data_IF_035467444621
#
_entry.id   IF_035467444621
#
_cell.length_a   1.000
_cell.length_b   1.000
_cell.length_c   1.000
_cell.angle_alpha   90.00
_cell.angle_beta   90.00
_cell.angle_gamma   90.00
#
_symmetry.space_group_name_H-M   'P 1'
#
loop_
_entity.id
_entity.type
_entity.pdbx_description
1 polymer ?
#
# COMPACT_ATOMS: atom_id res chain seq x y z
N UNK A 1 -7.84 12.50 -25.89
CA UNK A 1 -7.80 13.52 -27.39
C UNK A 1 -9.57 14.21 -26.81
N UNK A 2 -9.32 15.07 -26.43
CA UNK A 2 -10.27 16.62 -26.46
C UNK A 2 -10.52 17.18 -27.82
N UNK A 3 -11.50 17.50 -27.77
CA UNK A 3 -12.44 18.40 -28.92
C UNK A 3 -12.12 20.06 -29.07
N UNK A 4 -12.00 20.80 -30.56
CA UNK A 4 -12.77 21.84 -30.88
C UNK A 4 -12.80 22.45 -32.30
N UNK A 5 -13.62 22.01 -33.05
CA UNK A 5 -15.38 23.38 -32.95
C UNK A 5 -14.15 24.58 -33.49
N UNK A 6 -14.92 25.36 -34.77
CA UNK A 6 -15.19 26.49 -34.89
C UNK A 6 -13.88 26.75 -36.04
N UNK A 7 -13.90 28.32 -37.02
CA UNK A 7 -14.82 29.09 -37.05
C UNK A 7 -14.47 29.81 -38.62
N UNK A 8 -15.71 30.05 -39.12
CA UNK A 8 -16.05 31.86 -39.77
C UNK A 8 -15.28 32.18 -40.47
N UNK A 9 -15.85 32.81 -41.69
CA UNK A 9 -16.49 34.37 -42.34
C UNK A 9 -14.99 35.07 -43.26
N UNK A 10 -15.62 35.81 -44.06
CA UNK A 10 -15.43 36.77 -44.24
C UNK A 10 -14.01 37.06 -45.53
N UNK A 11 -14.24 37.67 -47.00
CA UNK A 11 -15.18 38.44 -47.44
C UNK A 11 -14.64 39.88 -47.77
N UNK A 12 -14.71 40.01 -49.16
CA UNK A 12 -13.72 40.98 -49.89
C UNK A 12 -14.19 41.67 -51.61
N UNK A 13 -14.37 42.34 -51.74
CA UNK A 13 -14.89 42.97 -52.85
C UNK A 13 -14.15 43.69 -54.00
N UNK A 14 -14.14 44.16 -55.28
CA UNK A 14 -14.13 45.00 -56.30
C UNK A 14 -13.10 45.70 -56.28
N UNK A 15 -12.74 45.48 -57.10
CA UNK A 15 -12.18 46.87 -58.35
C UNK A 15 -11.31 46.92 -59.16
N UNK A 16 -12.26 47.14 -60.34
CA UNK A 16 -11.50 48.06 -61.39
C UNK A 16 -10.18 48.40 -62.19
N UNK A 17 -10.46 48.50 -62.96
CA UNK A 17 -9.23 48.65 -64.24
C UNK A 17 -8.48 50.19 -63.88
N UNK A 18 -7.94 50.79 -64.90
CA UNK A 18 -7.55 51.44 -66.08
C UNK A 18 -6.04 50.46 -67.25
N UNK A 19 -6.63 51.20 -68.14
CA UNK A 19 -5.53 51.14 -69.33
C UNK A 19 -3.61 51.48 -69.24
N UNK A 20 -3.31 51.39 -70.27
CA UNK A 20 -2.44 51.58 -71.37
C UNK A 20 -1.73 51.05 -72.37
N UNK A 21 -2.08 51.33 -73.57
CA UNK A 21 -1.20 51.20 -74.83
C UNK A 21 -0.01 51.12 -74.62
N UNK A 22 1.28 50.19 -75.81
CA UNK A 22 1.91 50.60 -76.94
C UNK A 22 2.34 49.59 -78.25
N UNK A 23 2.13 49.52 -79.35
CA UNK A 23 3.05 49.36 -79.95
C UNK A 23 2.19 47.78 -81.04
N UNK A 24 1.87 48.43 -81.97
CA UNK A 24 0.99 46.77 -82.84
C UNK A 24 2.04 46.30 -83.74
N UNK A 25 1.81 44.69 -84.27
CA UNK A 25 2.46 44.29 -85.34
C UNK A 25 1.46 44.14 -86.68
N UNK A 26 2.62 44.19 -87.54
CA UNK A 26 2.74 43.18 -88.47
C UNK A 26 1.42 42.60 -89.32
N UNK A 27 1.03 42.90 -90.66
CA UNK A 27 0.35 42.62 -91.41
C UNK A 27 1.01 40.83 -91.50
N UNK A 28 1.75 40.27 -91.13
CA UNK A 28 2.27 39.18 -91.46
C UNK A 28 1.42 38.29 -90.16
N UNK A 29 0.90 39.01 -88.85
CA UNK A 29 0.27 38.06 -88.17
C UNK A 29 -0.86 38.14 -88.16
N UNK A 30 -1.38 38.72 -89.07
CA UNK A 30 -2.96 38.75 -90.14
C UNK A 30 -3.29 37.31 -90.79
N UNK A 31 -2.04 37.11 -91.41
CA UNK A 31 -1.61 35.93 -92.65
C UNK A 31 -1.27 34.76 -92.03
N UNK A 32 -0.68 34.45 -90.73
CA UNK A 32 -0.17 33.53 -89.55
C UNK A 32 -1.71 33.16 -88.96
N UNK A 33 -2.58 34.77 -88.67
CA UNK A 33 -3.85 34.03 -87.96
C UNK A 33 -4.99 33.32 -88.90
N UNK A 34 -4.82 33.57 -90.45
CA UNK A 34 -5.63 33.25 -91.46
C UNK A 34 -4.93 31.81 -91.42
N UNK A 35 -4.04 31.64 -91.64
CA UNK A 35 -3.67 30.06 -91.76
C UNK A 35 -3.69 29.30 -90.18
N UNK A 36 -3.52 29.88 -89.48
CA UNK A 36 -3.65 29.48 -87.92
C UNK A 36 -5.53 29.37 -88.29
N UNK A 37 -6.25 30.19 -88.47
CA UNK A 37 -7.71 29.75 -88.04
C UNK A 37 -8.23 28.86 -89.47
N UNK A 38 -7.85 28.81 -90.54
CA UNK A 38 -7.93 27.72 -91.53
C UNK A 38 -7.64 26.26 -90.78
N UNK A 39 -5.91 25.89 -90.35
CA UNK A 39 -5.96 24.54 -89.56
C UNK A 39 -7.01 24.58 -88.58
N UNK A 40 -7.12 25.52 -87.75
CA UNK A 40 -8.58 25.37 -86.84
C UNK A 40 -9.81 24.63 -87.29
N UNK A 41 -10.26 25.08 -88.28
CA UNK A 41 -11.63 24.97 -89.02
C UNK A 41 -10.75 23.54 -89.44
N UNK A 42 -9.42 22.90 -90.58
CA UNK A 42 -9.80 21.87 -90.76
C UNK A 42 -9.72 20.89 -89.64
N UNK A 43 -9.37 21.50 -88.49
CA UNK A 43 -8.92 20.84 -86.99
C UNK A 43 -10.31 20.29 -86.48
N UNK A 44 -11.19 21.62 -86.40
CA UNK A 44 -13.01 21.19 -86.17
C UNK A 44 -13.73 20.28 -87.00
N UNK A 45 -13.32 20.23 -88.32
CA UNK A 45 -14.31 19.20 -89.44
C UNK A 45 -13.54 17.79 -88.97
N UNK A 46 -12.00 17.59 -88.40
CA UNK A 46 -12.19 16.21 -88.08
C UNK A 46 -12.60 15.85 -86.76
N UNK A 47 -12.61 16.82 -86.32
CA UNK A 47 -13.37 16.66 -85.10
C UNK A 47 -14.69 16.34 -85.36
N UNK A 48 -15.35 16.53 -85.50
CA UNK A 48 -17.16 16.41 -86.41
C UNK A 48 -17.28 15.25 -86.97
N UNK A 49 -16.08 14.98 -87.71
CA UNK A 49 -15.95 13.41 -88.47
C UNK A 49 -15.74 11.98 -87.46
N UNK A 50 -14.83 12.51 -86.64
CA UNK A 50 -14.54 11.47 -85.69
C UNK A 50 -15.98 11.67 -84.46
N UNK A 51 -16.36 12.49 -84.22
CA UNK A 51 -17.70 12.58 -82.98
C UNK A 51 -18.43 11.45 -84.24
N UNK A 52 -18.75 12.03 -85.36
CA UNK A 52 -20.14 11.12 -86.39
C UNK A 52 -19.71 9.94 -86.56
N UNK A 53 -18.35 9.55 -86.43
CA UNK A 53 -18.26 7.64 -86.72
C UNK A 53 -18.29 7.48 -85.12
N UNK A 54 -17.92 7.81 -83.84
CA UNK A 54 -18.14 7.64 -82.47
C UNK A 54 -19.71 7.45 -82.20
N UNK A 55 -20.92 8.91 -83.09
CA UNK A 55 -22.40 8.21 -82.75
C UNK A 55 -22.65 7.02 -84.11
N UNK A 56 -22.13 6.96 -84.92
CA UNK A 56 -22.51 5.91 -85.69
C UNK A 56 -22.43 4.65 -85.02
N UNK A 57 -21.25 4.77 -84.21
CA UNK A 57 -20.50 3.52 -83.68
C UNK A 57 -21.31 3.26 -82.40
N UNK A 58 -21.94 4.56 -81.93
CA UNK A 58 -22.95 4.13 -80.46
C UNK A 58 -24.54 3.90 -81.06
N UNK A 59 -24.86 4.34 -82.32
CA UNK A 59 -25.91 3.91 -82.19
C UNK A 59 -25.69 2.34 -82.90
N UNK A 60 -24.86 1.85 -83.17
CA UNK A 60 -25.06 0.23 -83.54
C UNK A 60 -24.87 -0.39 -82.32
N UNK A 61 -24.30 0.47 -81.28
CA UNK A 61 -24.38 -0.52 -80.27
C UNK A 61 -26.09 -0.33 -79.09
N UNK A 62 -27.00 0.30 -80.34
CA UNK A 62 -27.72 1.27 -79.53
C UNK A 62 -29.33 -0.16 -79.15
N UNK A 63 -28.21 -1.56 -79.78
CA UNK A 63 -29.86 -2.28 -79.47
C UNK A 63 -29.70 -3.06 -78.29
N UNK A 64 -28.47 -2.81 -77.32
CA UNK A 64 -28.41 -3.57 -76.46
C UNK A 64 -28.42 -2.51 -75.32
N UNK A 65 -29.01 -1.88 -75.11
CA UNK A 65 -29.45 -0.73 -73.72
C UNK A 65 -30.76 -1.44 -73.58
N UNK A 66 -31.68 -2.39 -73.90
CA UNK A 66 -32.36 -2.97 -72.66
C UNK A 66 -32.19 -4.09 -72.13
N UNK A 67 -31.19 -4.93 -72.25
CA UNK A 67 -30.16 -5.73 -71.99
C UNK A 67 -29.31 -5.56 -70.65
N UNK A 68 -28.89 -4.05 -71.15
CA UNK A 68 -28.38 -3.96 -70.13
C UNK A 68 -29.16 -2.74 -69.17
N UNK A 69 -29.97 -2.44 -69.03
CA UNK A 69 -31.33 -2.31 -67.87
C UNK A 69 -31.37 -3.48 -67.40
N UNK A 70 -31.63 -4.64 -67.67
CA UNK A 70 -31.88 -5.84 -67.04
C UNK A 70 -31.09 -6.24 -66.46
N UNK A 71 -29.68 -5.97 -66.49
CA UNK A 71 -28.61 -6.86 -65.73
C UNK A 71 -28.60 -5.10 -64.49
N UNK A 72 -28.44 -4.09 -65.01
CA UNK A 72 -28.49 -3.16 -63.87
C UNK A 72 -29.59 -2.95 -62.76
N UNK A 73 -30.74 -3.79 -63.20
CA UNK A 73 -31.44 -4.35 -62.21
C UNK A 73 -31.55 -5.45 -61.36
N UNK A 74 -30.85 -6.14 -61.99
CA UNK A 74 -30.91 -7.38 -61.46
C UNK A 74 -29.76 -6.92 -60.23
N UNK A 75 -28.52 -6.44 -60.60
CA UNK A 75 -27.32 -6.28 -60.33
C UNK A 75 -27.63 -5.44 -58.68
N UNK A 76 -28.70 -4.28 -58.93
CA UNK A 76 -29.51 -3.77 -57.89
C UNK A 76 -30.15 -4.55 -56.73
N UNK A 77 -30.91 -5.69 -57.26
CA UNK A 77 -31.31 -6.85 -56.35
C UNK A 77 -30.64 -7.33 -55.96
N UNK A 78 -29.30 -7.72 -56.31
CA UNK A 78 -28.39 -8.60 -55.68
C UNK A 78 -27.63 -7.47 -54.56
N UNK A 79 -27.10 -6.79 -54.97
CA UNK A 79 -26.89 -5.15 -53.74
C UNK A 79 -27.92 -5.42 -52.62
N UNK A 80 -29.03 -4.50 -52.79
CA UNK A 80 -30.10 -4.88 -51.96
C UNK A 80 -29.65 -5.83 -50.56
N UNK A 81 -29.96 -7.15 -51.67
CA UNK A 81 -30.07 -8.67 -50.88
C UNK A 81 -28.94 -8.69 -50.15
N UNK A 82 -27.81 -8.40 -50.63
CA UNK A 82 -26.16 -8.29 -50.05
C UNK A 82 -26.40 -7.39 -48.91
N UNK A 83 -27.18 -6.17 -48.74
CA UNK A 83 -27.15 -4.79 -48.23
C UNK A 83 -27.69 -5.42 -46.79
N UNK A 84 -28.82 -6.00 -47.29
CA UNK A 84 -29.77 -6.75 -45.88
C UNK A 84 -29.11 -7.51 -45.21
N UNK A 85 -28.30 -8.91 -45.57
CA UNK A 85 -27.63 -9.47 -45.03
C UNK A 85 -26.37 -9.07 -44.36
N UNK A 86 -25.79 -7.84 -44.89
CA UNK A 86 -24.38 -7.60 -43.86
C UNK A 86 -25.30 -5.91 -42.97
N UNK A 87 -26.09 -5.67 -42.84
CA UNK A 87 -26.79 -5.03 -41.71
C UNK A 87 -27.25 -6.44 -40.50
N UNK A 88 -28.13 -7.25 -40.98
CA UNK A 88 -28.53 -8.58 -39.99
C UNK A 88 -26.88 -8.89 -39.26
N UNK A 89 -25.69 -9.57 -40.37
CA UNK A 89 -24.80 -9.56 -39.59
C UNK A 89 -24.41 -8.37 -38.46
N UNK A 90 -24.47 -6.92 -38.69
CA UNK A 90 -24.02 -6.40 -38.21
C UNK A 90 -24.90 -5.75 -36.88
N UNK A 91 -26.21 -6.11 -37.35
CA UNK A 91 -26.82 -6.06 -36.22
C UNK A 91 -26.38 -7.35 -35.17
N UNK A 92 -26.47 -8.24 -35.40
CA UNK A 92 -25.97 -9.58 -34.59
C UNK A 92 -24.59 -9.37 -34.29
N UNK A 93 -23.67 -8.81 -34.74
CA UNK A 93 -22.29 -8.48 -33.95
C UNK A 93 -22.40 -7.29 -32.78
N UNK A 94 -23.69 -6.68 -33.01
CA UNK A 94 -23.65 -5.33 -32.10
C UNK A 94 -24.14 -6.15 -30.98
N UNK A 95 -25.01 -6.52 -30.73
CA UNK A 95 -25.92 -7.67 -30.20
C UNK A 95 -25.23 -8.43 -29.22
N UNK A 96 -24.15 -9.12 -29.75
CA UNK A 96 -23.02 -10.15 -29.43
C UNK A 96 -22.00 -9.09 -28.47
N UNK A 97 -21.53 -8.12 -28.98
CA UNK A 97 -20.74 -7.20 -28.12
C UNK A 97 -21.29 -6.62 -27.36
N UNK A 98 -22.47 -6.28 -27.29
CA UNK A 98 -22.96 -5.37 -25.88
C UNK A 98 -23.54 -6.09 -24.78
N UNK A 99 -23.43 -7.45 -25.15
CA UNK A 99 -23.93 -8.60 -23.93
C UNK A 99 -22.46 -9.18 -23.30
N UNK A 100 -21.54 -9.33 -24.04
CA UNK A 100 -19.72 -9.44 -23.79
C UNK A 100 -19.00 -8.22 -22.92
N UNK A 101 -19.44 -6.60 -23.60
CA UNK A 101 -19.44 -5.92 -22.92
C UNK A 101 -20.27 -5.60 -21.37
N UNK A 102 -21.58 -5.67 -21.68
CA UNK A 102 -22.39 -5.83 -20.08
C UNK A 102 -21.56 -7.00 -19.37
N UNK A 103 -21.45 -7.90 -19.53
CA UNK A 103 -20.67 -9.53 -18.86
C UNK A 103 -19.29 -9.25 -18.01
N UNK A 104 -18.57 -8.38 -19.11
CA UNK A 104 -17.71 -8.09 -18.65
C UNK A 104 -17.48 -6.92 -17.64
N UNK A 105 -18.26 -5.79 -18.14
CA UNK A 105 -18.25 -4.41 -16.98
C UNK A 105 -19.04 -5.03 -15.85
N UNK A 106 -19.84 -6.25 -15.76
CA UNK A 106 -20.53 -6.42 -14.54
C UNK A 106 -19.63 -7.46 -13.67
N UNK A 107 -18.97 -8.18 -14.08
CA UNK A 107 -17.67 -8.85 -13.24
C UNK A 107 -16.45 -8.25 -12.90
N UNK A 108 -15.76 -7.18 -13.58
CA UNK A 108 -15.03 -6.54 -13.42
C UNK A 108 -15.19 -5.70 -12.00
N UNK A 109 -16.34 -4.83 -12.25
CA UNK A 109 -17.47 -3.64 -11.37
C UNK A 109 -17.16 -4.49 -10.21
N UNK A 110 -18.18 -5.79 -10.32
CA UNK A 110 -18.04 -6.62 -8.74
C UNK A 110 -17.16 -7.06 -8.30
N UNK A 111 -15.92 -7.26 -9.16
CA UNK A 111 -14.62 -8.13 -8.79
C UNK A 111 -14.02 -6.87 -7.94
N UNK A 112 -13.67 -5.66 -8.26
CA UNK A 112 -13.21 -4.17 -7.92
C UNK A 112 -14.21 -3.83 -6.44
N UNK A 113 -15.75 -4.05 -6.83
CA UNK A 113 -16.30 -3.34 -5.84
C UNK A 113 -16.12 -4.23 -4.32
N UNK A 114 -16.13 -5.33 -4.71
CA UNK A 114 -15.65 -6.46 -3.49
C UNK A 114 -14.50 -6.61 -2.67
N UNK A 115 -13.32 -6.14 -3.80
CA UNK A 115 -12.02 -6.17 -3.16
C UNK A 115 -11.67 -4.93 -2.58
N UNK A 116 -12.32 -3.39 -2.57
CA UNK A 116 -12.22 -2.37 -2.04
C UNK A 116 -13.51 -2.01 -1.23
N UNK A 117 -14.62 -3.12 -0.78
CA UNK A 117 -15.27 -3.03 0.29
C UNK A 117 -14.57 -4.51 1.39
N UNK A 118 -14.24 -4.85 0.77
CA UNK A 118 -12.95 -5.95 1.93
C UNK A 118 -11.95 -4.95 2.66
N UNK A 119 -11.08 -4.39 1.80
CA UNK A 119 -10.19 -3.25 2.59
C UNK A 119 -10.44 -2.55 3.56
N UNK A 120 -11.58 -1.58 2.61
CA UNK A 120 -12.51 -1.02 4.05
C UNK A 120 -13.02 -1.26 5.08
N UNK A 121 -13.56 -2.89 5.13
CA UNK A 121 -14.05 -3.09 6.26
C UNK A 121 -12.80 -3.45 6.98
N UNK A 122 -11.88 -4.55 6.58
CA UNK A 122 -10.81 -4.91 7.31
C UNK A 122 -10.04 -3.99 8.00
N UNK A 123 -10.03 -2.36 7.09
CA UNK A 123 -9.30 -1.14 7.81
C UNK A 123 -10.26 -0.62 9.20
N UNK A 124 -11.43 -0.63 8.93
CA UNK A 124 -12.50 -0.29 10.05
C UNK A 124 -12.36 -1.27 11.49
N UNK A 125 -12.86 -2.21 10.97
CA UNK A 125 -12.77 -3.67 12.03
C UNK A 125 -11.20 -3.14 12.58
N UNK A 126 -9.93 -3.05 12.06
CA UNK A 126 -9.02 -2.80 12.46
C UNK A 126 -8.84 -2.30 14.06
N UNK A 127 -9.26 -0.81 13.35
CA UNK A 127 -9.44 0.20 14.38
C UNK A 127 -10.56 0.36 15.39
N UNK A 128 -11.41 -0.37 14.93
CA UNK A 128 -12.77 -0.09 16.49
C UNK A 128 -12.42 -1.70 17.25
N UNK A 129 -11.51 -2.95 16.71
CA UNK A 129 -11.07 -3.68 17.64
C UNK A 129 -9.41 -2.96 18.13
N UNK A 130 -8.66 -1.86 17.62
CA UNK A 130 -7.88 -1.44 18.74
C UNK A 130 -8.43 -0.41 19.52
N UNK A 131 -9.52 0.20 19.28
CA UNK A 131 -10.19 1.15 20.19
C UNK A 131 -10.85 0.40 21.63
N UNK A 132 -11.66 -0.50 21.35
CA UNK A 132 -12.01 -2.00 21.93
C UNK A 132 -11.28 -2.72 22.94
N UNK A 133 -10.27 -2.79 22.31
CA UNK A 133 -9.07 -3.45 23.19
C UNK A 133 -8.13 -2.24 24.38
N UNK A 134 -8.24 -1.44 23.47
CA UNK A 134 -7.77 0.01 24.60
C UNK A 134 -8.91 0.22 25.84
N UNK A 135 -10.39 0.34 25.30
CA UNK A 135 -10.56 0.27 26.83
C UNK A 135 -11.28 -1.06 27.70
N UNK A 136 -10.79 -2.33 27.33
CA UNK A 136 -11.25 -3.68 27.59
C UNK A 136 -9.64 -4.16 28.57
N UNK A 137 -8.65 -3.55 27.82
CA UNK A 137 -7.27 -3.93 28.38
C UNK A 137 -6.73 -3.07 28.82
N UNK A 138 -6.81 -2.61 30.42
CA UNK A 138 -6.54 -1.47 31.22
C UNK A 138 -5.14 -1.38 31.80
N UNK A 139 -4.37 -2.78 31.31
CA UNK A 139 -3.12 -2.31 31.87
C UNK A 139 -2.65 -3.55 30.48
N UNK A 140 -1.75 -3.04 29.55
CA UNK A 140 -0.90 -3.17 28.74
C UNK A 140 -0.23 -4.50 29.14
N UNK A 141 -0.13 -5.17 28.18
CA UNK A 141 0.81 -7.01 28.46
C UNK A 141 1.69 -6.44 28.34
N UNK A 142 2.78 -5.58 27.95
CA UNK A 142 4.12 -5.16 28.36
C UNK A 142 4.19 -4.19 29.97
N UNK A 143 3.20 -3.67 30.57
CA UNK A 143 3.16 -3.36 31.96
C UNK A 143 3.18 -5.13 32.76
N UNK A 144 2.32 -6.07 32.15
CA UNK A 144 2.28 -6.74 32.79
C UNK A 144 3.20 -7.62 32.94
N UNK A 145 4.33 -7.76 32.12
CA UNK A 145 5.33 -8.28 31.50
C UNK A 145 6.13 -7.68 32.14
N UNK A 146 6.72 -6.05 32.59
CA UNK A 146 7.53 -6.09 33.68
C UNK A 146 7.06 -6.12 34.99
N UNK A 147 6.01 -5.91 35.34
CA UNK A 147 5.43 -6.51 36.71
C UNK A 147 5.71 -7.98 37.01
N UNK A 148 5.48 -8.82 36.16
CA UNK A 148 5.78 -10.07 36.40
C UNK A 148 7.47 -10.28 36.74
N UNK A 149 8.13 -9.52 35.27
CA UNK A 149 9.83 -9.92 35.51
C UNK A 149 10.36 -9.11 36.74
N UNK A 150 9.78 -8.15 37.52
CA UNK A 150 9.74 -7.49 38.83
C UNK A 150 9.68 -8.96 39.88
N UNK A 151 8.52 -9.41 39.88
CA UNK A 151 7.91 -10.18 40.93
C UNK A 151 9.38 -11.38 40.61
N UNK A 152 9.59 -11.71 39.39
CA UNK A 152 10.20 -13.22 39.40
C UNK A 152 11.65 -12.85 40.27
N UNK A 153 12.29 -11.32 39.77
CA UNK A 153 13.29 -10.80 40.57
C UNK A 153 13.23 -11.09 42.23
N UNK A 154 12.18 -10.37 42.74
CA UNK A 154 12.19 -10.56 44.02
C UNK A 154 11.98 -11.98 44.49
N UNK A 155 11.43 -13.38 44.14
CA UNK A 155 10.86 -14.80 44.34
C UNK A 155 12.73 -15.32 44.10
N UNK A 156 13.35 -14.77 43.05
CA UNK A 156 14.97 -15.41 43.08
C UNK A 156 15.42 -15.05 44.13
N UNK A 157 15.33 -13.48 44.62
CA UNK A 157 15.93 -13.13 45.74
C UNK A 157 15.80 -13.68 46.87
N UNK A 158 14.23 -13.88 47.27
CA UNK A 158 13.63 -14.68 48.25
C UNK A 158 14.59 -16.00 48.31
N UNK A 159 14.23 -17.31 47.12
CA UNK A 159 14.66 -18.52 47.04
C UNK A 159 16.35 -18.21 48.01
N UNK A 160 17.45 -17.63 47.22
CA UNK A 160 18.75 -17.30 47.18
C UNK A 160 18.87 -17.16 48.86
N UNK A 161 17.95 -15.81 49.56
CA UNK A 161 18.06 -15.75 50.82
C UNK A 161 17.50 -17.23 51.79
N UNK A 162 16.63 -18.07 50.97
CA UNK A 162 16.31 -19.21 51.97
C UNK A 162 17.05 -20.12 52.03
N UNK A 163 17.99 -20.36 50.99
CA UNK A 163 18.94 -21.09 50.90
C UNK A 163 20.14 -20.41 51.53
N UNK A 164 20.59 -19.27 51.82
CA UNK A 164 21.62 -19.22 52.34
C UNK A 164 21.30 -18.83 53.97
N UNK A 165 20.15 -18.98 54.49
CA UNK A 165 19.60 -18.88 55.79
C UNK A 165 19.66 -20.39 55.82
N UNK A 166 19.34 -21.46 55.38
CA UNK A 166 19.86 -23.05 55.56
C UNK A 166 20.80 -23.53 55.52
N UNK A 167 22.00 -22.79 54.66
CA UNK A 167 23.02 -22.84 54.84
C UNK A 167 23.53 -22.77 56.24
N UNK A 168 23.23 -21.20 56.33
CA UNK A 168 23.86 -20.89 57.76
C UNK A 168 23.28 -21.24 58.94
N UNK A 169 22.22 -21.98 59.32
CA UNK A 169 21.50 -22.75 60.13
C UNK A 169 22.05 -23.81 60.09
N UNK A 170 22.91 -24.59 59.72
CA UNK A 170 23.74 -25.37 60.48
C UNK A 170 24.87 -25.40 60.54
N UNK A 171 25.27 -23.88 60.02
CA UNK A 171 26.69 -23.77 61.66
C UNK A 171 26.26 -23.94 63.02
N UNK A 172 27.12 -24.80 63.66
CA UNK A 172 27.12 -25.09 64.86
C UNK A 172 28.04 -24.21 65.50
N UNK A 173 27.50 -23.76 67.15
CA UNK A 173 28.54 -23.16 68.29
C UNK A 173 29.93 -23.27 67.89
N UNK A 174 30.05 -24.77 67.53
CA UNK A 174 31.81 -25.36 67.15
C UNK A 174 32.06 -25.00 66.12
N UNK A 175 31.66 -24.74 65.36
CA UNK A 175 32.37 -23.69 64.32
C UNK A 175 32.01 -22.05 63.82
N UNK A 176 32.68 -21.29 64.85
CA UNK A 176 32.09 -20.08 64.88
C UNK A 176 33.14 -19.34 63.76
N UNK A 177 33.96 -20.31 63.19
CA UNK A 177 35.10 -19.55 61.89
C UNK A 177 35.00 -20.36 60.93
N UNK A 178 33.49 -20.88 60.37
CA UNK A 178 33.23 -21.02 59.42
C UNK A 178 32.30 -19.72 58.33
N UNK A 179 32.67 -19.87 56.78
CA UNK A 179 31.94 -18.50 56.58
C UNK A 179 30.69 -18.49 56.22
N UNK A 180 29.91 -17.14 56.98
CA UNK A 180 28.45 -17.08 56.70
C UNK A 180 28.59 -17.25 55.15
N UNK A 181 27.28 -17.40 54.88
CA UNK A 181 26.45 -17.12 53.48
C UNK A 181 25.81 -16.04 53.53
N UNK A 182 26.34 -15.28 52.26
CA UNK A 182 25.03 -13.90 52.38
C UNK A 182 23.63 -13.90 52.04
N UNK A 183 22.94 -13.44 53.04
CA UNK A 183 21.67 -12.86 52.46
C UNK A 183 21.15 -11.76 52.04
N UNK A 184 20.68 -11.74 51.06
CA UNK A 184 21.04 -10.39 50.01
C UNK A 184 19.61 -9.44 50.92
N UNK A 185 19.81 -8.30 50.36
CA UNK A 185 18.95 -6.97 50.68
C UNK A 185 17.60 -7.46 50.19
N UNK A 186 16.77 -6.19 50.79
CA UNK A 186 15.73 -6.10 49.72
C UNK A 186 15.99 -5.45 48.26
N UNK A 187 16.86 -4.69 48.12
CA UNK A 187 17.05 -4.69 47.21
C UNK A 187 17.89 -5.78 45.64
N UNK A 188 18.27 -6.67 46.59
CA UNK A 188 19.06 -7.63 45.92
C UNK A 188 20.43 -7.80 46.08
N UNK A 189 20.58 -6.32 46.53
CA UNK A 189 22.51 -5.88 46.84
C UNK A 189 22.99 -6.98 48.16
N UNK A 190 24.23 -6.70 48.27
CA UNK A 190 25.18 -6.94 49.44
C UNK A 190 25.10 -6.16 50.53
N UNK A 191 25.34 -6.21 51.88
CA UNK A 191 25.30 -5.01 53.06
C UNK A 191 27.20 -5.01 52.48
N UNK A 192 27.40 -3.62 52.96
CA UNK A 192 29.06 -4.00 53.18
C UNK A 192 29.27 -3.83 54.05
N UNK A 193 28.33 -4.03 55.35
CA UNK A 193 28.75 -4.51 56.53
C UNK A 193 28.25 -6.14 56.80
N UNK A 194 28.46 -6.75 56.27
CA UNK A 194 27.81 -8.02 56.15
C UNK A 194 28.90 -8.55 57.03
N UNK A 195 29.06 -9.75 57.81
CA UNK A 195 30.02 -10.66 58.35
C UNK A 195 30.08 -11.23 57.78
N UNK A 196 31.81 -11.95 58.17
CA UNK A 196 32.15 -13.12 57.15
C UNK A 196 31.75 -14.40 58.06
N UNK A 197 31.91 -13.97 59.18
CA UNK A 197 31.80 -15.38 59.82
C UNK A 197 30.92 -15.10 61.31
N UNK A 198 30.58 -15.81 61.65
CA UNK A 198 29.84 -15.70 63.19
C UNK A 198 31.12 -15.04 64.44
N UNK A 199 32.01 -15.41 65.00
CA UNK A 199 32.53 -14.57 65.38
C UNK A 199 32.96 -13.55 65.20
N UNK A 200 32.65 -12.52 63.67
CA UNK A 200 33.05 -11.30 63.57
C UNK A 200 31.71 -10.70 63.90
N UNK A 201 30.26 -11.32 63.69
CA UNK A 201 29.03 -10.37 63.98
C UNK A 201 29.53 -10.61 65.64
N UNK A 202 29.79 -11.34 66.39
CA UNK A 202 29.71 -11.21 67.73
C UNK A 202 31.10 -10.34 68.07
N UNK A 203 31.73 -9.96 67.28
CA UNK A 203 32.31 -8.48 67.85
C UNK A 203 32.59 -7.44 67.22
N UNK A 204 30.56 -7.49 66.81
CA UNK A 204 30.52 -6.11 66.04
C UNK A 204 30.03 -5.11 67.20
N UNK A 205 30.51 -3.76 67.08
CA UNK A 205 30.03 -2.83 67.82
C UNK A 205 28.28 -2.29 67.65
N UNK A 206 27.79 -1.93 68.69
CA UNK A 206 26.61 -1.46 68.58
C UNK A 206 26.08 -0.83 67.97
N UNK A 207 26.76 0.34 66.90
CA UNK A 207 26.70 1.46 66.13
C UNK A 207 26.73 0.31 64.59
N UNK A 208 27.37 -0.84 64.51
CA UNK A 208 28.06 -1.66 63.06
C UNK A 208 26.64 -2.38 63.17
N UNK A 209 25.84 -3.05 64.07
CA UNK A 209 25.18 -3.73 64.25
C UNK A 209 23.73 -3.39 64.11
N UNK A 210 23.54 -1.82 64.34
CA UNK A 210 22.61 -1.14 63.93
C UNK A 210 22.23 -1.00 62.40
N UNK A 211 23.59 -0.48 61.95
CA UNK A 211 23.72 -0.45 60.66
C UNK A 211 23.52 -1.79 59.77
N UNK A 212 23.94 -2.92 60.54
CA UNK A 212 23.79 -3.77 59.35
C UNK A 212 21.87 -4.42 59.52
N UNK A 213 21.43 -4.24 60.78
CA UNK A 213 19.88 -4.34 60.81
C UNK A 213 18.75 -3.04 59.77
N UNK A 214 19.40 -2.29 59.84
CA UNK A 214 18.87 -1.09 59.16
C UNK A 214 19.09 -1.87 57.75
N UNK A 215 20.10 -1.94 57.02
CA UNK A 215 20.35 -2.82 56.05
C UNK A 215 19.65 -3.89 55.41
N UNK A 216 19.09 -4.65 56.09
CA UNK A 216 18.27 -5.83 56.35
C UNK A 216 16.51 -4.98 56.57
N UNK A 217 16.16 -4.27 56.45
CA UNK A 217 15.14 -3.43 57.00
C UNK A 217 14.50 -3.86 58.08
N UNK A 218 15.04 -5.01 59.26
CA UNK A 218 15.21 -5.41 60.23
C UNK A 218 15.12 -3.87 61.82
N UNK A 219 14.06 -4.01 62.64
CA UNK A 219 13.30 -3.26 63.97
C UNK A 219 14.56 -3.33 64.73
N UNK A 220 15.42 -1.97 64.62
CA UNK A 220 16.55 -1.50 65.78
C UNK A 220 16.03 -1.56 66.80
N UNK A 221 16.48 -2.47 68.31
CA UNK A 221 16.50 -1.60 69.48
C UNK A 221 17.66 -1.18 70.46
N UNK A 222 17.43 -0.62 71.31
CA UNK A 222 17.93 -0.40 72.42
C UNK A 222 19.33 -1.48 72.98
N UNK A 223 18.81 -2.83 73.14
CA UNK A 223 20.00 -3.67 73.72
C UNK A 223 19.99 -3.99 72.70
N UNK A 224 21.94 -4.08 72.77
CA UNK A 224 22.41 -4.80 71.90
C UNK A 224 22.60 -6.57 71.50
N UNK A 225 22.00 -7.20 72.55
CA UNK A 225 21.71 -8.51 72.54
C UNK A 225 20.45 -8.81 71.79
N UNK A 226 19.47 -8.47 71.93
CA UNK A 226 18.43 -8.12 71.40
C UNK A 226 18.50 -7.75 69.99
N UNK A 227 18.89 -7.10 69.83
CA UNK A 227 19.66 -6.74 68.06
C UNK A 227 20.69 -7.64 67.40
N UNK A 228 21.46 -8.51 68.29
CA UNK A 228 22.20 -9.48 67.73
C UNK A 228 21.31 -11.03 67.87
N UNK A 229 20.18 -10.87 68.47
CA UNK A 229 19.70 -12.28 68.29
C UNK A 229 18.51 -12.26 67.12
N UNK A 230 17.82 -10.85 66.97
CA UNK A 230 17.39 -10.77 65.84
C UNK A 230 17.94 -10.73 64.80
N UNK A 231 19.52 -10.41 64.33
CA UNK A 231 19.99 -10.35 62.91
C UNK A 231 20.05 -12.18 62.97
N UNK A 232 20.55 -13.07 64.26
CA UNK A 232 20.84 -14.44 64.18
C UNK A 232 19.37 -15.06 63.83
N UNK A 233 18.61 -14.66 64.46
CA UNK A 233 17.03 -15.40 63.65
C UNK A 233 16.74 -15.19 62.09
N UNK A 234 17.23 -13.50 61.91
CA UNK A 234 17.00 -12.94 59.98
C UNK A 234 17.87 -14.09 59.04
N UNK A 235 19.17 -14.48 59.59
CA UNK A 235 20.37 -15.15 58.95
C UNK A 235 20.18 -16.88 59.41
N UNK A 236 18.89 -17.29 59.95
CA UNK A 236 18.22 -18.87 60.18
C UNK A 236 19.22 -19.45 60.84
N UNK A 237 19.57 -18.91 62.10
CA UNK A 237 19.91 -19.54 63.38
C UNK A 237 19.29 -19.37 64.37
N UNK A 238 18.33 -20.38 65.05
CA UNK A 238 17.61 -20.34 65.94
C UNK A 238 17.95 -20.22 67.38
N UNK A 239 17.87 -18.48 67.84
CA UNK A 239 18.51 -18.29 69.42
C UNK A 239 17.91 -19.61 70.34
N UNK A 240 17.42 -20.52 69.95
CA UNK A 240 16.30 -21.75 71.13
C UNK A 240 17.70 -22.39 71.32
N UNK A 241 18.75 -22.62 70.38
CA UNK A 241 19.89 -23.34 70.52
C UNK A 241 20.80 -22.84 71.48
N UNK A 242 20.82 -21.74 71.56
CA UNK A 242 22.06 -20.93 72.56
C UNK A 242 22.02 -20.48 74.00
N UNK A 243 20.15 -21.19 74.36
CA UNK A 243 19.68 -20.25 75.57
C UNK A 243 19.33 -21.89 76.78
N UNK A 244 19.78 -22.83 76.32
CA UNK A 244 19.27 -24.49 76.60
C UNK A 244 20.41 -24.86 77.69
N UNK A 245 21.55 -23.99 77.85
CA UNK A 245 22.87 -24.31 78.73
C UNK A 245 23.01 -23.39 79.43
N UNK A 246 22.41 -23.42 80.90
CA UNK A 246 22.78 -22.82 82.23
C UNK A 246 21.32 -22.95 83.24
N UNK A 247 20.54 -23.88 83.57
CA UNK A 247 20.30 -23.52 84.70
C UNK A 247 20.17 -25.11 85.43
N UNK A 248 21.01 -25.14 86.96
CA UNK A 248 20.92 -26.44 87.18
C UNK A 248 19.63 -27.23 88.37
#
# INVERSE_FOLDING_TARGET
MASTLSSVSAGESSSLRPSANPYGPDTDQLREMIGVTKATMATIEQQFRTLQEQQAKVAALSPSMPEAAERIDDMRRLIRKQDRRQQARVQEVKDLIRDQLKDQATRQLKDHIQDEIKRELARQVREQVALQLRDHIPITLDEQRKEIRGQLVEVKHALRNSEARRANSILRTDNLQDQLVVVLKSDGTRSDVYPHNLHSLFNYDDEMLRVLLRDHDLIVHEQREKNLNRFMAHIGQSSSSLLETDDP
#
